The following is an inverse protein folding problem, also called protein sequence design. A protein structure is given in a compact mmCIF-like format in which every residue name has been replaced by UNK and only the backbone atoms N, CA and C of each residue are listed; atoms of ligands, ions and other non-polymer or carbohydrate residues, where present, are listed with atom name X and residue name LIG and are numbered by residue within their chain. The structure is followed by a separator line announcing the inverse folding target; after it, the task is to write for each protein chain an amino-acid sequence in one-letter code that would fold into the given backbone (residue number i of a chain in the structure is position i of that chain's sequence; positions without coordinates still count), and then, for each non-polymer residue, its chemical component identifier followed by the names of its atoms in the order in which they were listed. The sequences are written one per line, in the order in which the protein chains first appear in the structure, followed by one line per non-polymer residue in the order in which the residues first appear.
data_IF_362806776330
#
_entry.id   IF_362806776330
#
_cell.length_a   1.000
_cell.length_b   1.000
_cell.length_c   1.000
_cell.angle_alpha   90.00
_cell.angle_beta   90.00
_cell.angle_gamma   90.00
#
_symmetry.space_group_name_H-M   'P 1'
#
loop_
_entity.id
_entity.type
_entity.pdbx_description
1 polymer ?
#
# COMPACT_ATOMS: atom_id res chain seq x y z
N UNK A 1 -12.55 4.32 -25.82
CA UNK A 1 -12.31 3.03 -26.54
C UNK A 1 -11.40 2.49 -25.09
N UNK A 2 -12.62 1.11 -24.76
CA UNK A 2 -13.01 0.52 -23.80
C UNK A 2 -11.23 -0.20 -23.38
N UNK A 3 -10.44 0.49 -22.99
CA UNK A 3 -8.76 -0.42 -22.37
C UNK A 3 -9.64 -1.11 -20.75
N UNK A 4 -9.90 -2.37 -21.21
CA UNK A 4 -9.33 -3.39 -20.24
C UNK A 4 -8.46 -3.45 -19.49
N UNK A 5 -8.50 -2.66 -18.04
CA UNK A 5 -7.13 -2.91 -17.36
C UNK A 5 -6.58 -4.46 -17.02
N UNK A 6 -5.34 -4.46 -17.02
CA UNK A 6 -5.21 -5.36 -17.04
C UNK A 6 -5.28 -6.51 -15.18
N UNK A 7 -5.92 -7.48 -15.29
CA UNK A 7 -6.16 -8.61 -14.35
C UNK A 7 -5.21 -8.86 -14.24
N UNK A 8 -4.40 -8.77 -12.76
CA UNK A 8 -3.20 -9.25 -12.31
C UNK A 8 -3.33 -10.33 -12.09
N UNK A 9 -2.29 -11.49 -12.61
CA UNK A 9 -2.26 -12.53 -12.16
C UNK A 9 -3.04 -14.27 -11.78
N UNK A 10 -3.23 -14.75 -12.53
CA UNK A 10 -4.20 -16.21 -12.27
C UNK A 10 -3.77 -16.86 -11.11
N UNK A 11 -4.50 -16.66 -10.11
CA UNK A 11 -4.67 -17.70 -8.81
C UNK A 11 -5.55 -18.93 -8.97
N UNK A 12 -4.79 -19.86 -8.60
CA UNK A 12 -4.90 -21.62 -9.37
C UNK A 12 -6.01 -22.16 -8.05
N UNK A 13 -7.31 -22.33 -7.87
CA UNK A 13 -8.29 -23.16 -7.12
C UNK A 13 -9.51 -21.96 -7.05
N UNK A 14 -10.44 -22.91 -6.36
CA UNK A 14 -11.87 -22.55 -6.50
C UNK A 14 -11.80 -21.08 -5.26
N UNK A 15 -11.07 -21.12 -3.79
CA UNK A 15 -11.15 -19.97 -3.01
C UNK A 15 -10.47 -18.88 -4.44
N UNK A 16 -9.66 -18.94 -4.46
CA UNK A 16 -8.68 -17.60 -5.60
C UNK A 16 -9.70 -17.24 -6.20
N UNK A 17 -10.49 -18.00 -7.70
CA UNK A 17 -11.46 -18.19 -8.54
C UNK A 17 -12.23 -17.16 -8.17
N UNK A 18 -13.19 -18.03 -6.94
CA UNK A 18 -13.86 -16.79 -6.06
C UNK A 18 -13.53 -15.46 -5.83
N UNK A 19 -12.55 -15.49 -5.09
CA UNK A 19 -11.46 -13.92 -4.61
C UNK A 19 -12.00 -13.31 -6.61
N UNK A 20 -11.20 -13.64 -7.20
CA UNK A 20 -10.95 -13.09 -8.41
C UNK A 20 -12.47 -12.62 -9.16
N UNK A 21 -13.42 -13.10 -9.20
CA UNK A 21 -14.99 -12.83 -9.63
C UNK A 21 -15.68 -11.62 -8.83
N UNK A 22 -15.22 -11.54 -7.33
CA UNK A 22 -15.70 -10.74 -6.54
C UNK A 22 -14.21 -9.26 -6.74
N UNK A 23 -13.31 -9.30 -6.97
CA UNK A 23 -12.19 -8.20 -7.65
C UNK A 23 -13.04 -7.49 -8.73
N UNK A 24 -13.73 -8.48 -9.48
CA UNK A 24 -14.01 -7.71 -11.00
C UNK A 24 -14.93 -6.93 -10.80
N UNK A 25 -15.95 -7.60 -9.57
CA UNK A 25 -16.97 -6.29 -9.24
C UNK A 25 -16.53 -5.28 -8.81
N UNK A 26 -15.54 -5.22 -7.86
CA UNK A 26 -14.84 -4.25 -7.93
C UNK A 26 -14.19 -2.92 -8.30
N UNK A 27 -13.80 -3.60 -9.57
CA UNK A 27 -13.25 -2.77 -10.54
C UNK A 27 -14.25 -2.26 -11.10
N UNK A 28 -15.60 -3.26 -11.55
CA UNK A 28 -16.68 -2.26 -12.09
C UNK A 28 -17.91 -1.50 -11.28
N UNK A 29 -17.31 -1.81 -10.17
CA UNK A 29 -17.63 -0.72 -8.67
C UNK A 29 -17.24 0.55 -8.34
N UNK A 30 -15.50 0.29 -8.77
CA UNK A 30 -15.22 1.85 -8.67
C UNK A 30 -15.47 2.60 -10.47
N UNK A 31 -15.56 1.91 -11.23
CA UNK A 31 -15.92 2.39 -12.98
C UNK A 31 -16.98 3.25 -12.66
N UNK A 32 -18.21 2.48 -12.10
CA UNK A 32 -19.41 3.09 -12.11
C UNK A 32 -19.86 4.42 -11.47
N UNK A 33 -18.86 3.86 -10.26
CA UNK A 33 -19.18 5.24 -9.15
C UNK A 33 -18.26 6.39 -9.45
N UNK A 34 -17.38 6.22 -10.37
CA UNK A 34 -16.45 7.35 -10.60
C UNK A 34 -16.88 8.59 -12.06
N UNK A 35 -18.01 7.17 -12.77
CA UNK A 35 -18.26 7.53 -14.23
C UNK A 35 -19.25 8.58 -13.65
N UNK A 36 -20.32 8.27 -12.58
CA UNK A 36 -21.42 8.64 -12.03
C UNK A 36 -21.30 9.83 -11.19
N UNK A 37 -19.66 10.11 -10.54
CA UNK A 37 -19.95 11.80 -10.12
C UNK A 37 -18.90 12.30 -11.16
N UNK A 38 -18.69 11.97 -12.25
CA UNK A 38 -17.89 12.84 -13.24
C UNK A 38 -19.16 13.69 -13.99
N UNK A 39 -20.31 12.15 -14.18
CA UNK A 39 -21.45 12.74 -14.77
C UNK A 39 -22.37 13.94 -13.79
N UNK A 40 -22.30 13.70 -12.77
CA UNK A 40 -22.99 14.53 -11.48
C UNK A 40 -22.30 15.78 -11.71
N UNK A 41 -20.66 15.72 -11.75
CA UNK A 41 -20.22 16.98 -11.75
C UNK A 41 -20.01 17.67 -12.67
N UNK A 42 -19.83 17.18 -13.87
CA UNK A 42 -19.69 17.69 -15.39
C UNK A 42 -21.43 18.79 -15.69
N UNK A 43 -22.49 18.54 -15.07
CA UNK A 43 -23.70 18.97 -15.10
C UNK A 43 -23.89 19.91 -14.56
N UNK A 44 -23.23 20.11 -13.46
CA UNK A 44 -23.24 21.68 -12.65
C UNK A 44 -21.91 22.81 -13.23
N UNK A 45 -20.47 21.81 -13.13
CA UNK A 45 -19.65 22.66 -13.83
C UNK A 45 -18.82 21.98 -14.43
N UNK A 46 -18.53 22.07 -16.00
CA UNK A 46 -17.14 21.41 -16.55
C UNK A 46 -16.06 21.13 -15.99
N UNK A 47 -15.93 21.88 -15.49
CA UNK A 47 -14.17 22.02 -14.92
C UNK A 47 -14.02 20.99 -13.54
N UNK A 48 -15.43 21.14 -12.76
CA UNK A 48 -15.10 20.22 -11.71
C UNK A 48 -14.98 18.64 -11.80
N UNK A 49 -15.00 18.27 -13.05
CA UNK A 49 -14.23 16.86 -13.86
C UNK A 49 -13.30 16.76 -13.36
N UNK A 50 -12.44 17.66 -13.42
CA UNK A 50 -10.83 17.76 -13.39
C UNK A 50 -10.70 17.06 -12.34
N UNK A 51 -11.05 17.35 -11.28
CA UNK A 51 -10.60 16.45 -9.80
C UNK A 51 -11.10 15.26 -10.05
N UNK A 52 -12.22 14.82 -10.01
CA UNK A 52 -12.76 13.21 -10.38
C UNK A 52 -12.04 12.69 -11.53
N UNK A 53 -11.48 12.90 -12.33
CA UNK A 53 -10.22 12.26 -13.89
C UNK A 53 -9.39 12.59 -12.82
N UNK A 54 -8.78 13.07 -12.02
CA UNK A 54 -7.55 13.20 -10.86
C UNK A 54 -7.51 11.31 -10.50
N UNK A 55 -8.92 11.45 -9.60
CA UNK A 55 -8.98 10.09 -8.72
C UNK A 55 -8.96 9.03 -9.92
N UNK A 56 -10.14 9.49 -10.94
CA UNK A 56 -10.25 8.36 -11.46
C UNK A 56 -8.58 7.77 -12.48
N UNK A 57 -7.69 8.65 -12.81
CA UNK A 57 -6.81 8.32 -13.37
C UNK A 57 -5.97 6.85 -12.62
N UNK A 58 -5.83 7.84 -10.88
CA UNK A 58 -4.70 7.21 -10.45
C UNK A 58 -5.35 5.73 -9.77
N UNK A 59 -6.89 5.72 -9.52
CA UNK A 59 -7.79 4.58 -9.64
C UNK A 59 -7.17 3.20 -11.15
N UNK A 60 -7.44 3.73 -12.26
CA UNK A 60 -7.10 3.50 -13.66
C UNK A 60 -5.36 2.95 -13.46
N UNK A 61 -4.60 3.68 -12.75
CA UNK A 61 -3.39 3.65 -12.65
C UNK A 61 -2.76 1.56 -12.53
N UNK A 62 -3.87 1.23 -12.55
CA UNK A 62 -3.70 -0.33 -12.22
C UNK A 62 -3.19 -0.73 -11.07
N UNK A 63 -2.04 -1.45 -10.51
CA UNK A 63 -1.81 -2.29 -9.07
C UNK A 63 -2.53 -3.37 -9.08
N UNK A 64 -1.44 -4.45 -7.63
CA UNK A 64 -1.97 -5.42 -7.69
C UNK A 64 -3.09 -5.74 -7.01
N UNK A 65 -3.82 -4.90 -6.62
CA UNK A 65 -5.35 -4.42 -5.85
C UNK A 65 -5.22 -5.64 -4.59
N UNK A 66 -4.17 -5.49 -3.65
CA UNK A 66 -3.85 -6.52 -2.36
C UNK A 66 -4.64 -6.35 -0.87
N UNK A 67 -4.94 -5.12 -1.29
CA UNK A 67 -5.67 -4.41 0.23
C UNK A 67 -7.04 -5.52 -0.28
N UNK A 68 -8.23 -5.06 -1.41
CA UNK A 68 -9.21 -5.43 -1.80
C UNK A 68 -9.05 -6.96 -1.64
N UNK A 69 -8.17 -7.36 -2.26
CA UNK A 69 -7.96 -9.45 -2.08
C UNK A 69 -7.68 -9.75 -1.12
N UNK A 70 -6.79 -9.06 0.25
CA UNK A 70 -7.06 -9.46 1.12
C UNK A 70 -8.63 -9.52 2.13
N UNK A 71 -8.92 -8.53 1.88
CA UNK A 71 -10.13 -8.01 2.36
C UNK A 71 -11.33 -9.19 1.86
N UNK A 72 -11.05 -10.01 0.46
CA UNK A 72 -12.07 -10.38 0.17
C UNK A 72 -11.44 -11.54 0.52
N UNK A 73 -10.60 -12.10 1.08
CA UNK A 73 -10.17 -13.63 1.46
C UNK A 73 -10.30 -13.90 2.88
N UNK A 74 -10.31 -12.62 3.93
CA UNK A 74 -10.77 -12.96 5.06
C UNK A 74 -12.48 -12.81 4.93
N UNK A 75 -13.36 -12.03 4.25
CA UNK A 75 -14.73 -12.50 3.75
C UNK A 75 -15.27 -13.44 3.98
N UNK A 76 -14.61 -14.27 2.39
CA UNK A 76 -15.02 -15.65 1.85
C UNK A 76 -14.18 -16.74 2.98
N UNK A 77 -13.23 -16.48 3.62
CA UNK A 77 -12.72 -17.64 4.73
C UNK A 77 -13.40 -17.37 5.86
N UNK A 78 -14.34 -16.27 6.40
CA UNK A 78 -15.27 -16.19 7.24
C UNK A 78 -16.87 -16.79 6.73
N UNK A 79 -16.35 -17.20 5.50
CA UNK A 79 -18.11 -18.04 4.93
C UNK A 79 -19.01 -17.04 4.54
N UNK A 80 -18.45 -15.64 3.82
CA UNK A 80 -19.34 -14.73 3.88
C UNK A 80 -20.20 -15.05 2.54
N UNK A 81 -21.33 -14.54 1.94
CA UNK A 81 -21.55 -14.81 0.78
C UNK A 81 -21.41 -14.19 -0.33
N UNK A 82 -20.55 -14.70 -1.90
CA UNK A 82 -19.89 -14.14 -2.75
C UNK A 82 -20.79 -13.68 -3.49
N UNK A 83 -22.27 -13.20 -3.67
CA UNK A 83 -22.72 -12.36 -3.93
C UNK A 83 -23.35 -11.28 -3.39
N UNK A 84 -22.66 -10.74 -2.21
CA UNK A 84 -23.13 -9.69 -1.10
C UNK A 84 -22.90 -8.34 -1.52
N UNK A 85 -23.33 -7.74 -1.82
CA UNK A 85 -22.92 -6.40 -2.08
C UNK A 85 -21.78 -5.54 -1.41
N UNK A 86 -22.11 -5.78 -0.09
CA UNK A 86 -21.07 -5.24 0.92
C UNK A 86 -19.92 -5.40 1.17
N UNK A 87 -19.78 -6.34 0.52
CA UNK A 87 -17.82 -7.04 0.33
C UNK A 87 -17.55 -5.74 -0.97
N UNK A 88 -17.94 -6.08 -1.84
CA UNK A 88 -17.95 -5.09 -3.15
C UNK A 88 -17.19 -3.66 -2.72
N UNK A 89 -18.32 -3.23 -1.75
CA UNK A 89 -18.36 -1.45 -1.45
C UNK A 89 -17.16 -1.24 -0.39
N UNK A 90 -17.04 -2.60 0.63
CA UNK A 90 -16.04 -2.33 1.87
C UNK A 90 -14.08 -2.40 0.28
N UNK A 91 -14.18 -3.25 0.12
CA UNK A 91 -13.21 -3.96 -1.09
C UNK A 91 -12.34 -2.28 -1.98
N UNK A 92 -13.70 -1.61 -3.17
CA UNK A 92 -13.53 -0.60 -3.46
C UNK A 92 -13.39 0.61 -2.36
N UNK A 93 -13.99 1.00 -1.12
CA UNK A 93 -13.19 1.79 -0.37
C UNK A 93 -11.78 2.21 -0.16
N UNK A 94 -11.32 0.42 0.10
CA UNK A 94 -10.10 0.18 0.67
C UNK A 94 -8.96 0.47 -1.09
N UNK A 95 -9.63 0.80 -1.85
CA UNK A 95 -8.86 1.16 -3.45
C UNK A 95 -9.20 2.66 -3.39
N UNK A 96 -10.31 3.23 -2.83
CA UNK A 96 -10.38 4.34 -3.17
C UNK A 96 -9.49 5.45 -1.99
N UNK A 97 -9.05 4.37 -0.64
CA UNK A 97 -7.93 4.62 0.26
C UNK A 97 -6.69 4.75 -0.27
N UNK A 98 -6.44 3.81 -0.75
CA UNK A 98 -5.07 3.96 -1.73
C UNK A 98 -5.03 4.98 -2.50
N UNK A 99 -5.69 4.80 -3.14
CA UNK A 99 -5.72 6.58 -3.89
C UNK A 99 -5.42 7.56 -3.34
N UNK A 100 -6.32 7.64 -2.37
CA UNK A 100 -5.61 8.76 -1.21
C UNK A 100 -4.54 8.70 -0.91
N UNK A 101 -3.94 7.89 -0.65
CA UNK A 101 -2.81 7.21 0.03
C UNK A 101 -1.52 7.75 -0.95
N UNK A 102 -1.80 7.40 -2.02
CA UNK A 102 -0.77 7.59 -3.46
C UNK A 102 -0.72 9.10 -4.03
N UNK A 103 -1.63 9.74 -3.80
CA UNK A 103 -1.80 11.05 -4.06
C UNK A 103 -1.20 12.14 -3.16
N UNK A 104 -1.20 11.90 -2.38
CA UNK A 104 -0.79 12.87 -1.18
C UNK A 104 1.01 12.04 -0.90
N UNK A 105 1.27 10.92 -0.51
CA UNK A 105 2.41 10.38 -0.77
C UNK A 105 3.20 11.15 -1.56
N UNK A 106 2.94 11.38 -3.11
CA UNK A 106 3.24 11.84 -3.87
C UNK A 106 4.06 13.14 -3.68
N UNK A 107 3.01 13.81 -3.69
CA UNK A 107 3.44 15.15 -2.95
C UNK A 107 3.93 15.28 -1.63
N UNK A 108 3.97 14.74 -0.82
CA UNK A 108 4.90 14.43 0.33
C UNK A 108 6.20 14.33 0.19
N UNK A 109 6.73 13.29 -0.85
CA UNK A 109 8.10 13.05 -1.61
C UNK A 109 8.46 13.43 -2.79
N UNK A 110 8.11 14.85 -2.74
CA UNK A 110 8.35 15.41 -4.19
C UNK A 110 8.26 14.49 -5.68
N UNK A 111 8.21 13.53 -5.58
CA UNK A 111 7.54 12.33 -6.41
C UNK A 111 7.33 12.87 -8.18
N UNK A 112 8.74 12.34 -8.51
CA UNK A 112 8.19 12.75 -10.18
C UNK A 112 7.05 12.12 -10.76
N UNK A 113 7.52 10.60 -10.53
CA UNK A 113 7.05 9.59 -11.19
C UNK A 113 6.13 8.66 -10.40
N UNK A 114 4.98 8.02 -10.67
CA UNK A 114 4.77 6.85 -10.62
C UNK A 114 4.00 5.71 -11.29
N UNK A 115 3.99 4.90 -11.11
CA UNK A 115 4.41 3.76 -12.30
C UNK A 115 4.78 4.21 -13.66
N UNK A 116 5.77 4.72 -13.72
CA UNK A 116 6.74 4.93 -14.92
C UNK A 116 6.12 6.08 -15.46
N UNK A 117 4.78 7.00 -15.12
CA UNK A 117 4.03 7.91 -15.48
C UNK A 117 4.46 9.39 -14.24
N UNK A 118 4.14 10.40 -15.02
CA UNK A 118 4.17 11.88 -14.22
C UNK A 118 2.87 11.45 -12.87
N UNK A 119 3.71 12.28 -11.66
CA UNK A 119 2.46 11.96 -11.33
C UNK A 119 1.49 13.60 -11.05
N UNK A 120 0.28 12.91 -10.22
CA UNK A 120 -0.55 14.19 -10.41
C UNK A 120 -0.29 15.57 -10.31
N UNK A 121 0.65 16.01 -9.56
CA UNK A 121 1.02 17.18 -8.99
C UNK A 121 2.29 17.89 -10.09
N UNK A 122 2.50 17.32 -10.36
CA UNK A 122 3.59 17.40 -11.74
C UNK A 122 2.63 17.29 -13.24
N UNK A 123 1.36 16.81 -13.37
CA UNK A 123 0.80 16.90 -14.62
C UNK A 123 0.15 18.06 -14.84
N UNK A 124 -0.73 18.56 -13.17
CA UNK A 124 -1.16 19.79 -13.21
C UNK A 124 -0.43 21.09 -13.25
N UNK A 125 1.14 20.77 -12.61
CA UNK A 125 1.66 22.44 -12.64
C UNK A 125 2.38 22.42 -13.87
N UNK A 126 1.95 21.13 -14.95
CA UNK A 126 2.48 21.31 -16.48
C UNK A 126 0.79 22.31 -16.97
N UNK A 127 0.11 21.40 -16.53
CA UNK A 127 -1.26 21.99 -17.04
C UNK A 127 -1.17 23.45 -17.15
N UNK A 128 -1.14 24.10 -15.67
CA UNK A 128 -0.99 25.49 -15.23
C UNK A 128 -0.15 26.42 -16.22
N UNK A 129 0.67 25.68 -16.78
CA UNK A 129 2.17 26.35 -17.09
C UNK A 129 1.34 26.56 -18.71
N UNK A 130 0.60 25.33 -19.32
CA UNK A 130 0.29 25.25 -20.59
C UNK A 130 -0.98 25.99 -20.59
N UNK A 131 -1.85 26.57 -20.05
CA UNK A 131 -2.56 27.34 -19.71
C UNK A 131 -2.29 29.03 -19.54
N UNK A 132 -1.32 29.53 -19.27
CA UNK A 132 -0.77 30.40 -19.32
C UNK A 132 -1.53 31.22 -17.50
N UNK A 133 -2.02 30.33 -16.57
CA UNK A 133 -2.75 31.15 -15.39
C UNK A 133 -1.62 32.06 -14.83
N UNK A 134 -2.33 32.55 -14.08
CA UNK A 134 -1.72 33.65 -13.06
C UNK A 134 -1.53 32.73 -11.65
N UNK A 135 0.06 32.88 -10.99
CA UNK A 135 0.22 31.91 -9.67
C UNK A 135 1.21 31.14 -10.15
N UNK A 136 1.91 30.27 -8.95
CA UNK A 136 3.01 29.17 -9.36
C UNK A 136 2.16 28.02 -9.46
N UNK A 137 2.83 27.33 -10.38
CA UNK A 137 3.10 26.04 -11.12
C UNK A 137 2.52 24.95 -10.63
N UNK A 138 3.87 24.88 -9.70
CA UNK A 138 4.32 24.11 -9.05
C UNK A 138 2.91 23.71 -7.61
N UNK A 139 2.82 24.54 -6.69
CA UNK A 139 2.12 25.08 -5.96
C UNK A 139 0.19 24.43 -6.50
N UNK A 140 -0.05 25.49 -7.41
CA UNK A 140 -1.73 24.68 -8.02
C UNK A 140 -1.68 23.03 -7.94
N UNK A 141 -0.21 22.19 -8.64
CA UNK A 141 -0.25 20.76 -8.90
C UNK A 141 -0.38 20.23 -8.17
N UNK A 142 0.46 20.89 -6.82
CA UNK A 142 0.46 20.21 -5.04
C UNK A 142 -1.21 20.25 -4.40
N UNK A 143 -1.90 21.32 -4.53
CA UNK A 143 -3.03 21.75 -4.34
C UNK A 143 -3.88 21.00 -4.74
N UNK A 144 -4.41 20.65 -6.72
CA UNK A 144 -5.14 19.70 -7.14
C UNK A 144 -4.90 18.40 -6.47
N UNK A 145 -3.83 17.72 -6.27
CA UNK A 145 -3.34 16.40 -5.96
C UNK A 145 -3.74 15.79 -4.40
N UNK A 146 -3.53 17.17 -4.04
CA UNK A 146 -3.91 17.08 -2.32
C UNK A 146 -5.55 16.83 -2.19
N UNK A 147 -6.26 18.14 -3.05
CA UNK A 147 -7.74 17.98 -3.07
C UNK A 147 -8.07 16.54 -3.86
N UNK A 148 -7.48 15.81 -4.29
CA UNK A 148 -8.23 15.12 -5.71
C UNK A 148 -7.89 13.77 -4.53
N UNK A 149 -6.59 13.75 -3.40
CA UNK A 149 -6.04 12.35 -2.09
C UNK A 149 -7.79 12.87 -1.40
N UNK A 150 -8.09 14.23 -0.73
CA UNK A 150 -9.32 14.04 -0.06
C UNK A 150 -10.63 13.77 -0.52
N UNK A 151 -10.91 14.25 -1.53
CA UNK A 151 -12.00 13.29 -2.44
C UNK A 151 -11.68 11.95 -2.99
N UNK A 152 -10.75 11.28 -2.31
CA UNK A 152 -10.63 10.11 -3.31
C UNK A 152 -11.32 9.20 -1.74
N UNK A 153 -10.37 9.92 -0.14
CA UNK A 153 -11.12 9.48 0.90
C UNK A 153 -12.80 10.12 1.50
N UNK A 154 -13.23 11.19 0.58
CA UNK A 154 -14.85 11.11 0.97
C UNK A 154 -15.53 10.23 0.00
N UNK A 155 -14.79 9.69 -1.01
CA UNK A 155 -15.49 8.48 -1.62
C UNK A 155 -15.46 7.08 -0.79
N UNK A 156 -14.63 6.94 -0.52
CA UNK A 156 -14.55 5.86 0.18
C UNK A 156 -15.39 6.21 1.58
N UNK A 157 -15.13 7.10 1.68
CA UNK A 157 -16.53 7.00 3.16
C UNK A 157 -17.92 6.76 2.62
N UNK A 158 -18.05 7.25 1.45
CA UNK A 158 -19.34 6.98 0.94
C UNK A 158 -19.87 6.09 0.19
N UNK A 159 -18.73 5.14 0.25
CA UNK A 159 -18.90 3.32 -0.37
C UNK A 159 -19.46 3.10 0.99
N UNK A 160 -18.87 3.13 1.69
CA UNK A 160 -19.11 2.42 3.75
C UNK A 160 -20.15 3.02 4.12
N UNK A 161 -21.00 3.98 3.58
CA UNK A 161 -22.36 4.22 4.02
C UNK A 161 -23.31 3.39 4.21
N UNK A 162 -23.51 3.12 5.36
CA UNK A 162 -24.61 2.37 5.77
C UNK A 162 -24.37 0.94 6.40
N UNK A 163 -22.66 0.52 6.53
CA UNK A 163 -22.26 -0.57 6.84
C UNK A 163 -22.15 -1.28 8.42
N UNK A 164 -22.52 -2.48 9.34
CA UNK A 164 -22.34 -2.31 10.67
C UNK A 164 -21.46 -1.15 11.17
N UNK A 165 -21.27 -1.11 11.92
CA UNK A 165 -20.72 -0.25 13.28
C UNK A 165 -19.16 -1.27 13.27
N UNK A 166 -19.31 -2.54 13.67
CA UNK A 166 -17.76 -3.26 14.20
C UNK A 166 -16.73 -3.18 12.95
N UNK A 167 -17.45 -2.81 11.62
CA UNK A 167 -16.28 -2.68 10.18
C UNK A 167 -16.36 -1.35 10.18
N UNK A 168 -16.98 -0.27 10.61
CA UNK A 168 -16.69 1.27 10.88
C UNK A 168 -15.59 1.51 11.58
N UNK A 169 -15.63 0.70 12.85
CA UNK A 169 -14.07 0.70 13.59
C UNK A 169 -13.03 0.73 13.45
N UNK A 170 -12.74 -0.87 12.57
CA UNK A 170 -12.12 -1.30 11.79
C UNK A 170 -11.54 -0.43 11.06
N UNK A 171 -12.54 0.82 10.04
CA UNK A 171 -12.01 1.53 9.06
C UNK A 171 -11.33 2.22 9.77
N UNK A 172 -11.68 3.08 11.01
CA UNK A 172 -11.31 4.68 11.61
C UNK A 172 -10.56 3.97 12.28
N UNK A 173 -10.18 2.94 12.60
CA UNK A 173 -8.48 2.88 13.18
C UNK A 173 -7.66 2.31 11.99
N UNK A 174 -8.20 1.68 11.01
CA UNK A 174 -7.13 1.86 10.01
C UNK A 174 -6.92 3.06 9.35
N UNK A 175 -7.53 4.45 9.09
CA UNK A 175 -7.04 5.61 8.71
C UNK A 175 -6.78 5.85 9.71
N UNK A 176 -6.63 6.07 10.60
CA UNK A 176 -6.44 6.50 11.91
C UNK A 176 -4.59 5.87 11.83
N UNK A 177 -4.39 4.83 12.05
CA UNK A 177 -3.26 3.99 11.93
C UNK A 177 -2.37 4.77 10.36
N UNK A 178 -2.76 4.54 9.37
CA UNK A 178 -2.41 5.21 8.14
C UNK A 178 -1.79 6.48 8.28
N UNK A 179 -2.64 7.27 8.89
CA UNK A 179 -2.26 8.99 8.57
C UNK A 179 -1.28 9.30 9.91
N UNK A 180 -1.28 8.27 10.83
CA UNK A 180 -0.36 8.41 11.88
C UNK A 180 1.17 7.88 11.47
N UNK A 181 1.15 6.71 10.61
CA UNK A 181 2.22 6.01 10.60
C UNK A 181 2.76 6.91 9.30
N UNK A 182 2.36 7.70 8.03
CA UNK A 182 2.81 8.35 7.39
C UNK A 182 3.14 9.69 8.26
N UNK A 183 2.56 10.08 9.31
CA UNK A 183 3.38 11.32 9.66
C UNK A 183 4.60 11.01 10.32
N UNK A 184 4.70 9.58 10.56
CA UNK A 184 5.82 9.10 11.82
C UNK A 184 7.05 9.37 10.73
N UNK A 185 6.56 8.78 9.40
CA UNK A 185 7.28 8.97 8.36
C UNK A 185 7.93 10.11 8.17
N UNK A 186 7.05 10.96 7.51
CA UNK A 186 7.73 12.75 7.51
C UNK A 186 8.57 13.10 8.50
N UNK A 187 8.20 12.67 9.65
CA UNK A 187 8.93 13.09 10.71
C UNK A 187 10.35 12.18 10.92
N UNK A 188 10.73 10.82 11.02
CA UNK A 188 11.55 10.36 10.18
C UNK A 188 12.84 11.31 9.68
N UNK A 189 11.99 10.73 8.34
CA UNK A 189 12.74 11.68 7.01
C UNK A 189 13.37 12.99 7.77
N UNK A 190 12.46 14.17 8.29
CA UNK A 190 12.78 15.43 8.74
C UNK A 190 13.77 15.84 9.64
N UNK A 191 14.07 14.58 10.41
CA UNK A 191 14.72 14.03 11.83
C UNK A 191 16.36 13.76 11.47
N UNK A 192 16.07 13.14 10.32
CA UNK A 192 17.38 12.07 9.91
C UNK A 192 18.11 11.40 10.88
N UNK A 193 17.94 10.84 12.35
CA UNK A 193 17.94 10.25 12.78
C UNK A 193 18.22 8.53 12.78
N UNK A 194 18.51 7.78 13.47
CA UNK A 194 18.60 6.78 13.04
C UNK A 194 17.41 5.55 14.47
N UNK A 195 16.56 5.60 14.22
CA UNK A 195 16.01 5.13 15.06
C UNK A 195 14.99 3.76 14.44
N UNK A 196 15.51 2.46 14.77
CA UNK A 196 15.39 1.21 14.43
C UNK A 196 13.63 1.07 14.89
N UNK A 197 12.88 1.03 15.92
CA UNK A 197 12.32 1.30 16.81
C UNK A 197 11.10 1.83 16.08
N UNK A 198 11.46 2.93 15.81
CA UNK A 198 10.65 3.89 14.96
C UNK A 198 10.21 3.72 13.57
N UNK A 199 10.98 3.27 12.83
CA UNK A 199 11.16 2.28 11.52
C UNK A 199 9.99 1.15 11.45
N UNK A 200 10.18 0.24 12.49
CA UNK A 200 9.92 -0.35 13.01
C UNK A 200 7.99 -0.45 13.18
N UNK A 201 7.90 1.01 13.54
CA UNK A 201 6.37 1.35 14.09
C UNK A 201 5.65 1.78 12.29
N UNK A 202 6.53 2.39 11.73
CA UNK A 202 6.55 3.38 10.09
C UNK A 202 5.94 1.72 9.52
N UNK A 203 6.67 0.74 9.40
CA UNK A 203 6.68 -0.32 8.97
C UNK A 203 5.27 -1.09 8.83
N UNK A 204 5.01 -0.88 10.68
CA UNK A 204 3.93 -1.82 10.77
C UNK A 204 2.52 -1.20 10.17
N UNK A 205 2.69 0.22 10.72
CA UNK A 205 1.23 1.08 10.54
C UNK A 205 1.06 1.01 8.51
N UNK A 206 2.43 1.48 7.47
CA UNK A 206 2.01 1.78 6.67
C UNK A 206 2.14 0.67 5.52
N UNK A 207 2.62 -0.92 5.70
CA UNK A 207 2.51 -1.80 5.37
C UNK A 207 2.10 -2.57 5.82
N UNK A 208 2.32 -3.49 7.26
CA UNK A 208 1.44 -4.34 7.99
C UNK A 208 -0.13 -4.20 7.77
N UNK A 209 -0.47 -3.61 8.91
CA UNK A 209 -1.53 -3.10 9.29
C UNK A 209 -2.70 -2.38 8.16
N UNK A 210 -2.15 -1.76 7.41
CA UNK A 210 -2.98 -1.29 6.15
C UNK A 210 -3.02 -2.12 5.22
N UNK A 211 -2.19 -2.95 4.55
CA UNK A 211 -1.64 -3.55 3.53
C UNK A 211 -2.74 -4.83 3.28
N UNK A 212 -2.69 -5.66 4.83
CA UNK A 212 -2.94 -7.10 4.71
C UNK A 212 -4.01 -6.77 6.31
N UNK A 213 -3.24 -6.93 7.42
CA UNK A 213 -4.17 -7.34 8.87
C UNK A 213 -5.33 -6.38 8.85
N UNK A 214 -5.67 -4.87 8.16
CA UNK A 214 -6.53 -4.53 8.50
C UNK A 214 -8.08 -5.03 7.41
N UNK A 215 -7.28 -4.80 6.41
CA UNK A 215 -8.55 -5.47 5.36
C UNK A 215 -9.26 -7.17 5.70
N UNK A 216 -7.47 -7.73 6.18
CA UNK A 216 -8.39 -9.05 6.05
C UNK A 216 -9.68 -9.16 7.54
N UNK A 217 -8.92 -8.34 8.82
CA UNK A 217 -10.15 -8.03 9.66
C UNK A 217 -11.05 -7.21 9.19
N UNK A 218 -11.46 -6.79 8.12
CA UNK A 218 -12.79 -5.94 7.76
C UNK A 218 -13.19 -6.73 7.12
N UNK A 219 -13.30 -8.11 6.19
CA UNK A 219 -13.49 -9.10 5.73
C UNK A 219 -14.27 -10.12 6.70
N UNK A 220 -13.11 -10.35 7.66
CA UNK A 220 -13.74 -11.24 8.37
C UNK A 220 -15.20 -11.03 9.54
N UNK A 221 -14.58 -9.77 9.72
CA UNK A 221 -15.61 -9.04 10.62
C UNK A 221 -17.04 -9.11 9.65
N UNK A 222 -16.51 -8.34 8.83
CA UNK A 222 -18.07 -8.74 7.56
C UNK A 222 -18.97 -9.56 7.50
N UNK A 223 -18.01 -11.04 7.41
CA UNK A 223 -18.54 -11.90 7.49
C UNK A 223 -19.48 -12.47 9.08
N UNK A 224 -18.77 -11.73 9.77
CA UNK A 224 -19.38 -12.47 11.43
C UNK A 224 -18.04 -13.05 11.91
N UNK A 225 -17.48 -13.48 11.32
CA UNK A 225 -15.79 -14.75 11.88
C UNK A 225 -14.88 -13.99 12.92
N UNK A 226 -16.07 -13.55 13.99
CA UNK A 226 -15.19 -12.46 14.73
C UNK A 226 -13.70 -13.54 15.95
N UNK A 227 -13.68 -15.03 15.53
CA UNK A 227 -12.87 -15.88 16.29
C UNK A 227 -11.18 -15.67 15.29
N UNK A 228 -11.56 -15.41 13.81
CA UNK A 228 -10.49 -15.35 12.85
C UNK A 228 -10.04 -13.76 13.07
N UNK A 229 -10.51 -13.08 14.34
CA UNK A 229 -9.71 -11.61 13.71
C UNK A 229 -7.75 -11.85 14.70
N UNK A 230 -8.20 -12.05 15.71
CA UNK A 230 -6.65 -13.02 16.68
C UNK A 230 -5.51 -13.59 15.57
N UNK A 231 -6.18 -14.65 14.79
CA UNK A 231 -5.27 -15.11 13.91
C UNK A 231 -5.02 -14.37 12.59
N UNK A 232 -5.54 -13.93 12.44
CA UNK A 232 -5.43 -12.90 11.07
C UNK A 232 -4.71 -11.15 11.38
N UNK A 233 -4.74 -11.09 12.83
CA UNK A 233 -3.58 -10.45 13.34
C UNK A 233 -2.45 -10.70 13.70
N UNK A 234 -1.75 -11.93 13.83
CA UNK A 234 -0.63 -12.66 13.70
C UNK A 234 -0.22 -12.54 12.18
N UNK A 235 -1.23 -13.57 10.91
CA UNK A 235 -0.82 -13.55 10.40
C UNK A 235 -0.37 -11.98 9.24
N UNK A 236 -1.08 -11.12 9.49
CA UNK A 236 -1.02 -9.87 8.98
C UNK A 236 -0.16 -8.90 9.10
N UNK A 237 0.63 -9.25 10.28
CA UNK A 237 1.61 -8.30 10.97
C UNK A 237 2.62 -9.13 10.19
N UNK A 238 2.93 -10.27 10.47
CA UNK A 238 4.14 -11.17 9.82
C UNK A 238 4.41 -10.95 8.87
N UNK A 239 3.56 -11.02 7.87
CA UNK A 239 3.39 -10.44 6.22
C UNK A 239 3.69 -9.33 5.47
N UNK A 240 2.70 -8.71 6.90
CA UNK A 240 3.21 -7.03 6.72
C UNK A 240 5.13 -6.36 6.72
N UNK A 241 5.69 -7.49 7.56
CA UNK A 241 7.08 -6.78 8.05
C UNK A 241 8.00 -7.91 7.06
N UNK A 242 7.31 -8.79 6.33
CA UNK A 242 8.17 -9.23 5.32
C UNK A 242 7.91 -8.79 4.08
N UNK A 243 6.81 -8.14 3.77
CA UNK A 243 6.41 -7.38 2.66
C UNK A 243 7.45 -6.23 2.43
N UNK A 244 7.20 -5.38 3.43
CA UNK A 244 7.91 -4.05 3.81
C UNK A 244 9.86 -4.45 3.79
N UNK A 245 10.57 -5.46 4.62
CA UNK A 245 11.68 -6.20 4.72
C UNK A 245 12.15 -6.46 2.57
N UNK A 246 10.70 -7.45 2.22
CA UNK A 246 11.00 -7.40 0.80
C UNK A 246 11.71 -5.74 -0.17
N UNK A 247 10.66 -5.20 -0.30
CA UNK A 247 10.31 -3.95 -0.35
C UNK A 247 11.82 -3.32 -0.38
N UNK A 248 12.04 -3.55 0.90
CA UNK A 248 13.81 -2.33 1.43
C UNK A 248 15.02 -3.15 0.38
N UNK A 249 14.78 -4.46 0.71
CA UNK A 249 15.48 -5.80 -0.35
C UNK A 249 15.80 -4.90 -1.77
N UNK A 250 15.24 -4.63 -2.24
CA UNK A 250 14.46 -4.41 -3.80
C UNK A 250 14.90 -3.43 -4.19
N UNK A 251 14.92 -2.01 -3.28
CA UNK A 251 15.44 -0.77 -3.18
C UNK A 251 16.59 -0.61 -2.78
N UNK A 252 17.24 -1.54 -2.25
CA UNK A 252 18.65 -1.27 -1.95
C UNK A 252 19.36 -2.14 -2.88
N UNK A 253 18.69 -3.20 -2.87
CA UNK A 253 19.94 -4.12 -4.08
C UNK A 253 19.35 -4.80 -5.10
N UNK A 254 18.42 -4.08 -5.44
CA UNK A 254 17.60 -4.64 -7.08
C UNK A 254 18.10 -3.47 -8.31
N UNK A 255 17.87 -3.84 -9.50
CA UNK A 255 18.04 -3.30 -10.48
C UNK A 255 17.39 -2.12 -10.93
N UNK A 256 17.09 -1.34 -11.50
CA UNK A 256 15.98 -0.09 -11.58
C UNK A 256 15.52 -0.47 -12.62
N UNK A 257 15.60 -1.82 -13.40
CA UNK A 257 14.30 -2.07 -14.00
C UNK A 257 13.43 -3.03 -13.69
N UNK A 258 14.07 -3.49 -11.77
CA UNK A 258 12.27 -4.39 -11.37
C UNK A 258 11.77 -3.53 -10.03
N UNK A 259 12.58 -2.15 -9.87
CA UNK A 259 11.94 -1.47 -8.91
C UNK A 259 11.12 0.06 -9.55
N UNK A 260 11.68 -0.12 -10.83
CA UNK A 260 10.97 1.36 -11.39
C UNK A 260 11.43 2.71 -10.82
N UNK A 261 12.42 2.94 -10.28
CA UNK A 261 13.47 3.62 -9.26
C UNK A 261 14.51 3.52 -9.94
N UNK A 262 15.54 4.60 -10.29
CA UNK A 262 17.25 5.23 -9.64
C UNK A 262 17.51 3.95 -8.65
N UNK A 263 18.49 3.06 -9.07
CA UNK A 263 19.05 2.61 -7.68
C UNK A 263 19.12 2.58 -6.92
N UNK A 264 19.21 2.75 -5.60
CA UNK A 264 20.04 3.13 -4.41
C UNK A 264 19.59 4.64 -3.99
N UNK A 265 18.30 4.61 -4.34
CA UNK A 265 17.37 6.11 -3.73
C UNK A 265 17.35 6.28 -2.85
N UNK A 266 16.70 5.59 -1.50
CA UNK A 266 16.93 5.31 -0.45
C UNK A 266 17.94 5.49 0.30
N UNK A 267 19.33 5.15 0.22
CA UNK A 267 20.64 5.45 0.59
C UNK A 267 20.60 6.90 0.59
N UNK A 268 20.49 7.40 -1.13
CA UNK A 268 20.96 8.77 -1.55
C UNK A 268 19.77 9.82 -0.69
N UNK A 269 18.84 9.59 0.38
CA UNK A 269 17.39 10.08 0.57
C UNK A 269 17.49 9.49 2.00
N UNK A 270 18.91 9.22 2.40
CA UNK A 270 19.39 8.46 3.98
C UNK A 270 17.93 8.01 4.71
N UNK A 271 17.49 7.68 4.10
CA UNK A 271 16.07 7.08 4.48
C UNK A 271 16.30 5.11 5.87
N UNK A 272 16.12 5.74 7.10
CA UNK A 272 16.53 4.81 8.22
C UNK A 272 14.76 3.69 7.52
N UNK A 273 15.19 2.71 6.99
CA UNK A 273 14.42 1.89 6.45
C UNK A 273 14.57 0.72 7.49
N UNK A 274 13.31 -0.69 7.23
CA UNK A 274 13.20 -1.70 8.23
C UNK A 274 14.58 -2.56 8.01
N UNK A 275 15.15 -2.54 6.98
CA UNK A 275 16.52 -3.32 6.23
C UNK A 275 17.61 -2.39 7.49
N UNK A 276 17.74 -0.98 7.27
CA UNK A 276 18.75 -0.37 7.64
C UNK A 276 19.13 -0.79 9.54
N UNK A 277 17.33 -0.63 9.92
CA UNK A 277 17.38 -0.99 11.26
C UNK A 277 17.45 -2.83 11.68
N UNK A 278 17.41 -3.37 10.87
CA UNK A 278 18.41 -5.26 11.01
C UNK A 278 19.64 -4.73 10.69
N UNK A 279 20.34 -4.47 10.05
CA UNK A 279 21.50 -4.08 9.51
C UNK A 279 22.15 -3.46 10.98
N UNK A 280 21.85 -2.42 11.55
CA UNK A 280 22.21 -1.96 12.66
C UNK A 280 22.28 -2.44 14.22
N UNK A 281 21.42 -3.64 13.72
CA UNK A 281 21.37 -4.44 14.92
C UNK A 281 22.26 -5.66 14.97
N UNK A 282 22.63 -6.25 13.64
CA UNK A 282 23.17 -7.52 13.61
C UNK A 282 25.05 -7.04 12.63
N UNK A 283 25.03 -5.56 12.02
CA UNK A 283 26.89 -5.03 12.01
C UNK A 283 26.70 -4.62 12.62
N UNK A 284 27.92 -4.65 13.64
CA UNK A 284 29.00 -3.37 14.31
C UNK A 284 29.42 -2.64 13.44
N UNK A 285 30.00 -3.13 12.13
CA UNK A 285 30.82 -2.38 11.28
C UNK A 285 29.57 -1.33 10.71
N UNK A 286 28.33 -1.96 10.38
CA UNK A 286 27.06 -0.79 9.86
C UNK A 286 27.13 0.11 10.95
N UNK A 287 26.93 -0.21 12.24
CA UNK A 287 27.11 1.02 13.40
C UNK A 287 27.97 1.61 13.30
N UNK A 288 29.27 1.21 13.25
CA UNK A 288 30.26 2.05 13.25
C UNK A 288 30.25 3.33 12.21
N UNK A 289 29.79 2.88 10.56
CA UNK A 289 30.22 3.75 9.62
C UNK A 289 28.81 4.72 9.67
N UNK A 290 27.56 4.62 10.22
CA UNK A 290 26.12 5.30 10.55
C UNK A 290 26.80 5.90 11.91
N UNK A 291 27.17 5.75 12.84
CA UNK A 291 27.24 6.73 14.22
C UNK A 291 26.05 6.93 14.36
N UNK A 292 25.75 8.16 15.01
CA UNK A 292 24.94 8.92 15.54
C UNK A 292 24.04 9.91 14.09
N UNK A 293 24.39 9.34 12.92
CA UNK A 293 24.16 10.58 12.06
C UNK A 293 24.40 10.05 10.50
N UNK A 294 23.23 9.34 9.86
CA UNK A 294 23.11 9.01 9.03
C UNK A 294 22.94 8.64 7.87
N UNK A 295 23.09 10.67 7.91
CA UNK A 295 23.35 11.22 6.91
C UNK A 295 25.04 11.54 6.69
N UNK A 296 25.49 11.56 7.67
CA UNK A 296 26.80 11.74 7.76
C UNK A 296 27.38 10.04 6.55
N UNK A 297 26.84 9.16 6.75
CA UNK A 297 27.78 8.00 5.98
C UNK A 297 27.51 8.16 4.09
N UNK A 298 28.78 8.08 3.47
CA UNK A 298 28.70 7.97 1.96
C UNK A 298 27.98 6.96 1.31
N UNK A 299 26.23 6.89 0.45
CA UNK A 299 25.79 6.22 0.38
C UNK A 299 26.31 4.92 -0.32
N UNK A 300 27.03 5.25 -1.41
CA UNK A 300 28.02 4.24 -1.97
C UNK A 300 28.95 2.92 -0.71
N UNK A 301 29.13 3.60 -0.21
CA UNK A 301 30.31 3.12 1.10
C UNK A 301 29.27 2.21 1.64
N UNK A 302 28.05 2.46 2.66
CA UNK A 302 27.47 1.96 3.62
C UNK A 302 27.02 0.89 2.13
N UNK A 303 26.33 1.21 0.92
CA UNK A 303 26.28 -0.34 0.23
C UNK A 303 27.00 -0.96 -0.06
N UNK A 304 27.67 -0.54 -0.29
CA UNK A 304 29.04 -1.45 -0.43
C UNK A 304 29.20 -2.62 1.11
N UNK A 305 28.76 -2.11 2.06
CA UNK A 305 29.23 -2.24 3.35
C UNK A 305 28.05 -3.35 3.73
N UNK A 306 27.14 -3.19 3.32
CA UNK A 306 25.99 -4.11 3.67
C UNK A 306 25.56 -5.57 2.30
N UNK A 307 26.36 -5.04 1.20
CA UNK A 307 26.57 -6.37 0.19
C UNK A 307 27.69 -7.47 0.89
N UNK A 308 28.60 -6.63 1.38
CA UNK A 308 29.90 -7.50 2.20
C UNK A 308 29.45 -8.26 3.98
N UNK A 309 29.03 -7.56 4.53
CA UNK A 309 28.65 -8.11 5.95
C UNK A 309 27.26 -9.11 5.64
N UNK A 310 26.75 -9.26 5.02
CA UNK A 310 25.60 -11.18 4.87
C UNK A 310 24.62 -9.69 5.44
N UNK A 311 24.24 -8.88 5.40
CA UNK A 311 22.86 -8.38 5.65
C UNK A 311 21.73 -8.57 4.98
N UNK A 312 22.37 -8.92 3.49
CA UNK A 312 21.12 -9.04 2.71
C UNK A 312 20.71 -10.96 2.93
N UNK A 313 21.33 -11.80 3.41
CA UNK A 313 21.02 -12.82 3.61
C UNK A 313 20.32 -13.07 5.22
N UNK A 314 20.79 -12.45 6.18
CA UNK A 314 19.96 -12.39 7.62
C UNK A 314 18.44 -11.65 7.21
N UNK A 315 18.44 -10.56 6.57
CA UNK A 315 17.12 -9.87 6.43
C UNK A 315 16.56 -11.28 5.42
N UNK A 316 16.80 -11.67 4.26
CA UNK A 316 15.96 -12.89 3.66
C UNK A 316 15.80 -13.73 4.80
N UNK A 317 16.78 -14.20 6.08
CA UNK A 317 16.01 -15.14 6.75
C UNK A 317 14.88 -14.58 7.53
N UNK A 318 15.14 -13.59 7.96
CA UNK A 318 13.85 -12.75 8.86
C UNK A 318 12.55 -12.63 7.72
N UNK A 319 12.40 -12.76 6.65
CA UNK A 319 11.48 -12.90 6.07
C UNK A 319 10.71 -14.27 5.90
N UNK A 320 11.80 -15.24 6.04
CA UNK A 320 11.31 -16.51 5.54
C UNK A 320 10.73 -17.13 6.92
N UNK A 321 11.45 -16.42 7.86
CA UNK A 321 10.62 -16.47 9.56
C UNK A 321 9.39 -16.13 9.78
N UNK A 322 8.55 -14.77 8.70
CA UNK A 322 8.00 -14.17 9.17
C UNK A 322 6.60 -14.86 8.18
N UNK A 323 7.15 -15.32 7.05
CA UNK A 323 6.39 -16.15 6.38
C UNK A 323 5.95 -17.79 6.64
N UNK A 324 6.73 -18.18 7.84
CA UNK A 324 6.55 -19.16 8.97
C UNK A 324 5.35 -19.13 9.69
N UNK A 325 6.03 -17.67 10.08
CA UNK A 325 4.69 -17.29 11.31
C UNK A 325 3.57 -17.02 11.05
N UNK A 326 3.38 -16.57 9.53
CA UNK A 326 2.12 -16.09 8.86
C UNK A 326 1.36 -17.28 8.16
N UNK A 327 1.79 -18.95 8.30
CA UNK A 327 1.43 -19.88 7.52
C UNK A 327 1.01 -20.92 8.80
N UNK A 328 1.83 -20.43 10.20
CA UNK A 328 1.28 -21.40 11.31
C UNK A 328 -0.23 -20.48 12.11
N UNK A 329 -0.12 -19.33 11.96
CA UNK A 329 -1.41 -18.45 12.04
C UNK A 329 -2.56 -18.83 11.25
N UNK A 330 -2.53 -19.34 10.20
CA UNK A 330 -3.77 -19.32 9.31
C UNK A 330 -4.12 -20.43 9.17
N UNK A 331 -3.44 -21.79 9.16
CA UNK A 331 -3.74 -23.08 9.13
C UNK A 331 -4.08 -23.50 10.51
N UNK A 332 -4.36 -23.44 11.32
CA UNK A 332 -4.89 -23.34 12.90
C UNK A 332 -6.57 -22.89 12.45
N UNK A 333 -6.51 -21.44 12.05
CA UNK A 333 -7.91 -20.82 11.90
C UNK A 333 -8.88 -20.68 11.35
N UNK A 334 -8.50 -21.18 9.42
CA UNK A 334 -9.38 -21.09 8.60
C UNK A 334 -9.39 -22.68 7.93
N UNK A 335 -10.33 -22.57 6.96
CA UNK A 335 -10.25 -24.37 6.26
C UNK A 335 -8.97 -24.32 5.59
N UNK A 336 -8.78 -25.64 5.17
CA UNK A 336 -7.54 -25.76 4.76
C UNK A 336 -7.30 -24.93 3.41
N UNK A 337 -8.31 -24.65 2.29
CA UNK A 337 -8.50 -24.19 1.06
C UNK A 337 -7.84 -23.06 1.20
N UNK A 338 -8.29 -22.05 1.78
CA UNK A 338 -7.82 -20.89 2.38
C UNK A 338 -7.05 -20.61 3.68
N UNK A 339 -6.55 -21.53 4.02
CA UNK A 339 -5.41 -21.49 4.65
C UNK A 339 -4.22 -21.58 3.88
N UNK A 340 -4.22 -22.10 2.45
CA UNK A 340 -3.62 -22.53 1.39
C UNK A 340 -3.51 -21.37 -0.08
N UNK A 341 -4.97 -21.02 0.32
CA UNK A 341 -4.51 -19.43 -0.35
C UNK A 341 -3.99 -18.23 0.36
N UNK A 342 -4.22 -18.35 1.08
CA UNK A 342 -3.49 -17.35 2.17
C UNK A 342 -1.53 -17.07 1.96
N UNK A 343 -1.66 -18.28 2.21
CA UNK A 343 -0.30 -18.81 2.34
C UNK A 343 0.40 -18.22 0.88
N UNK A 344 -0.45 -18.74 0.01
CA UNK A 344 -0.03 -18.20 -1.69
C UNK A 344 0.25 -16.97 -1.70
N UNK A 345 -0.71 -15.85 -0.94
CA UNK A 345 -1.32 -14.87 -0.84
C UNK A 345 0.04 -13.88 -0.66
N UNK A 346 0.26 -15.06 0.58
CA UNK A 346 1.51 -13.66 1.30
C UNK A 346 2.71 -14.16 0.61
N UNK A 347 2.88 -15.48 -0.01
CA UNK A 347 4.64 -15.63 -0.83
C UNK A 347 4.65 -14.96 -2.14
N UNK A 348 3.46 -14.49 -2.95
CA UNK A 348 3.41 -13.66 -4.28
C UNK A 348 3.22 -12.13 -3.42
N UNK A 349 2.93 -11.73 -2.75
CA UNK A 349 2.72 -10.25 -1.74
C UNK A 349 4.78 -10.06 -1.97
N UNK A 350 5.21 -11.36 -0.90
CA UNK A 350 6.38 -11.00 -0.76
C UNK A 350 7.85 -11.54 -1.86
N UNK A 351 7.62 -12.08 -2.74
CA UNK A 351 8.63 -12.89 -3.33
C UNK A 351 7.88 -11.86 -4.85
N UNK A 352 7.71 -10.89 -5.02
CA UNK A 352 7.34 -10.37 -6.52
C UNK A 352 8.64 -11.39 -7.59
N UNK A 353 7.72 -11.72 -8.87
CA UNK A 353 8.11 -12.39 -9.39
C UNK A 353 8.59 -11.11 -10.69
N UNK A 354 10.06 -11.90 -10.75
CA UNK A 354 10.84 -10.74 -11.88
C UNK A 354 10.28 -10.52 -13.37
#
# INVERSE_FOLDING_TARGET
MSTALPVSHEFTGLALEERDRILARVERRLEEFLAQERRSWAALNPDAVELVDCVAEMVGSGGKRLRPSFCVAGYLAGGGDPEAREIVDVAAALELLHSFALLHDDVMDDAELRRSRPTAHMTHAALHKERGWRGEGRRYGESVAVLAGDLALVYAERLLAGLPDPVRQIWGELCTELMIGQFLDVRAAAQFVPDPELSSWIALFKSGRYTVQRPLAMGARLAGAEDMLEPFDAYGLAVGEAFQLRDDLLDAFGSSAVTGKPARLDFKQHKMTLLMSVALRTSPEVRDLVGDDLAAADPDTLHDLLLRTGVRDEVESVIEERLGTARDAVRRAVEPQWADALVRMAEQAVHRDT
#
